data_IF_548099774017
#
_entry.id   IF_548099774017
#
_cell.length_a   1.000
_cell.length_b   1.000
_cell.length_c   1.000
_cell.angle_alpha   90.00
_cell.angle_beta   90.00
_cell.angle_gamma   90.00
#
_symmetry.space_group_name_H-M   'P 1'
#
loop_
_entity.id
_entity.type
_entity.pdbx_description
1 polymer ?
#
# COMPACT_ATOMS: atom_id res chain seq x y z
N UNK A 1 -64.08 59.03 -16.69
CA UNK A 1 -63.14 58.32 -16.89
C UNK A 1 -62.28 58.96 -16.46
N UNK A 2 -61.06 57.96 -15.94
CA UNK A 2 -59.79 57.97 -15.11
C UNK A 2 -59.25 58.79 -15.44
N UNK A 3 -57.81 59.41 -15.04
CA UNK A 3 -56.55 59.61 -15.06
C UNK A 3 -56.00 61.06 -14.28
N UNK A 4 -54.82 60.45 -13.55
CA UNK A 4 -53.69 61.29 -13.22
C UNK A 4 -53.93 62.61 -11.97
N UNK A 5 -53.94 62.48 -10.95
CA UNK A 5 -53.29 62.60 -9.85
C UNK A 5 -52.74 61.79 -8.62
N UNK A 6 -51.78 61.27 -8.86
CA UNK A 6 -50.46 60.57 -7.80
C UNK A 6 -49.61 60.77 -9.20
N UNK A 7 -48.21 60.85 -8.68
CA UNK A 7 -46.88 60.74 -8.38
C UNK A 7 -45.68 61.88 -8.57
N UNK A 8 -46.10 62.50 -6.95
CA UNK A 8 -44.77 62.83 -6.08
C UNK A 8 -44.44 62.03 -5.07
N UNK A 9 -45.44 61.48 -4.30
CA UNK A 9 -44.79 60.53 -2.90
C UNK A 9 -43.97 60.05 -2.86
N UNK A 10 -44.21 59.10 -3.90
CA UNK A 10 -43.64 57.26 -3.92
C UNK A 10 -42.41 57.61 -4.52
N UNK A 11 -41.30 58.80 -5.37
CA UNK A 11 -40.54 58.99 -5.39
C UNK A 11 -39.14 59.42 -4.23
N UNK A 12 -40.06 59.95 -3.27
CA UNK A 12 -39.15 60.61 -2.00
C UNK A 12 -38.83 59.07 -0.54
N UNK A 13 -39.64 58.44 -0.68
CA UNK A 13 -39.38 57.07 -0.13
C UNK A 13 -38.60 55.86 -0.66
N UNK A 14 -38.76 55.76 -1.80
CA UNK A 14 -37.52 54.93 -2.37
C UNK A 14 -36.28 55.80 -2.56
N UNK A 15 -35.86 57.19 -2.41
CA UNK A 15 -34.39 57.29 -1.93
C UNK A 15 -33.51 56.88 -1.06
N UNK A 16 -34.74 56.93 0.38
CA UNK A 16 -34.59 57.11 1.88
C UNK A 16 -33.85 55.43 2.10
N UNK A 17 -34.96 54.66 0.94
CA UNK A 17 -34.49 53.33 1.13
C UNK A 17 -33.49 52.81 0.57
N UNK A 18 -33.55 53.46 -0.62
CA UNK A 18 -31.74 52.89 -1.29
C UNK A 18 -30.65 53.63 -0.19
N UNK A 19 -30.95 54.69 0.23
CA UNK A 19 -29.23 55.23 0.68
C UNK A 19 -29.35 54.20 2.30
N UNK A 20 -30.33 53.71 2.67
CA UNK A 20 -30.47 52.60 3.71
C UNK A 20 -29.86 51.17 3.52
N UNK A 21 -29.75 50.95 2.50
CA UNK A 21 -29.78 49.82 1.90
C UNK A 21 -28.09 49.61 1.41
N UNK A 22 -28.15 51.17 0.66
CA UNK A 22 -26.70 51.20 0.38
C UNK A 22 -25.27 51.01 1.77
N UNK A 23 -26.62 52.16 2.96
CA UNK A 23 -25.79 51.74 4.21
C UNK A 23 -25.58 50.69 5.11
N UNK A 24 -26.67 49.70 4.89
CA UNK A 24 -26.81 48.47 5.09
C UNK A 24 -26.37 47.31 4.74
N UNK A 25 -25.93 47.24 3.49
CA UNK A 25 -25.14 46.60 2.41
C UNK A 25 -23.52 46.92 2.50
N UNK A 26 -22.85 48.07 2.72
CA UNK A 26 -22.07 48.75 2.83
C UNK A 26 -20.96 48.36 4.67
N UNK A 27 -22.13 48.04 5.79
CA UNK A 27 -21.61 47.58 7.08
C UNK A 27 -21.83 45.74 7.15
N UNK A 28 -21.98 45.06 6.07
CA UNK A 28 -21.44 43.72 6.23
C UNK A 28 -20.77 43.41 5.12
N UNK A 29 -19.84 44.34 4.92
CA UNK A 29 -18.46 43.94 4.43
C UNK A 29 -18.04 43.26 5.48
N UNK A 30 -18.05 41.83 6.37
CA UNK A 30 -17.04 40.56 6.61
C UNK A 30 -15.88 41.62 5.67
N UNK A 31 -15.04 42.54 6.81
CA UNK A 31 -13.65 43.30 6.38
C UNK A 31 -13.07 41.90 5.75
N UNK A 32 -12.55 42.11 4.72
CA UNK A 32 -12.16 41.26 3.93
C UNK A 32 -10.18 40.99 4.63
N UNK A 33 -10.47 40.53 5.50
CA UNK A 33 -8.60 39.42 6.31
C UNK A 33 -8.21 39.93 5.04
N UNK A 34 -7.25 40.83 4.98
CA UNK A 34 -6.26 40.93 4.00
C UNK A 34 -5.38 39.59 3.72
N UNK A 35 -5.77 38.97 2.78
CA UNK A 35 -4.66 38.05 1.95
C UNK A 35 -3.41 38.63 1.73
N UNK A 36 -1.94 38.77 2.57
CA UNK A 36 -0.88 38.91 1.90
C UNK A 36 -0.33 37.81 1.54
N UNK A 37 0.19 38.09 0.43
CA UNK A 37 1.07 37.58 -0.52
C UNK A 37 2.85 37.89 -0.23
N UNK A 38 3.54 37.64 0.89
CA UNK A 38 5.05 37.65 0.68
C UNK A 38 5.43 36.63 0.41
N UNK A 39 6.33 37.49 -0.26
CA UNK A 39 7.26 36.03 -1.41
C UNK A 39 8.69 36.19 -0.55
N UNK A 40 9.46 35.56 -0.33
CA UNK A 40 11.22 35.65 0.44
C UNK A 40 11.57 34.12 -0.82
N UNK A 41 13.19 33.94 -0.67
CA UNK A 41 13.23 33.42 -1.03
C UNK A 41 13.74 32.06 -0.07
N UNK A 42 13.92 31.37 -0.31
CA UNK A 42 14.22 29.55 0.47
C UNK A 42 15.38 29.71 0.65
N UNK A 43 15.70 29.01 2.19
CA UNK A 43 17.36 29.52 2.63
C UNK A 43 17.91 28.50 2.39
N UNK A 44 17.84 26.94 1.63
CA UNK A 44 18.33 26.11 1.04
C UNK A 44 18.54 25.93 -0.58
N UNK A 45 17.53 26.65 -1.05
CA UNK A 45 17.52 26.84 -2.45
C UNK A 45 16.97 28.07 -3.15
N UNK A 46 18.56 29.21 -3.21
CA UNK A 46 18.26 30.24 -3.21
C UNK A 46 17.62 30.37 -4.79
N UNK A 47 16.97 29.52 -5.94
CA UNK A 47 16.22 29.63 -7.03
C UNK A 47 14.77 29.14 -6.72
N UNK A 48 14.56 28.85 -5.13
CA UNK A 48 12.83 28.71 -4.88
C UNK A 48 13.07 29.73 -4.13
N UNK A 49 11.43 30.30 -4.41
CA UNK A 49 10.54 31.19 -3.74
C UNK A 49 9.84 30.73 -3.17
N UNK A 50 9.19 31.52 -1.77
CA UNK A 50 8.25 30.88 -0.52
C UNK A 50 7.59 31.71 -0.82
N UNK A 51 6.04 31.39 -1.48
CA UNK A 51 4.93 32.40 -1.74
C UNK A 51 4.15 31.40 -0.11
N UNK A 52 3.21 32.61 0.86
CA UNK A 52 3.04 32.99 2.34
C UNK A 52 1.53 33.26 1.82
N UNK A 53 0.27 32.56 2.05
CA UNK A 53 -1.11 32.60 2.47
C UNK A 53 -1.34 33.17 4.04
N UNK A 54 -1.48 34.15 4.24
CA UNK A 54 -1.38 34.81 5.96
C UNK A 54 -2.80 35.58 6.16
N UNK A 55 -3.14 35.20 7.28
CA UNK A 55 -4.14 35.96 8.66
C UNK A 55 -4.02 36.53 9.29
N UNK A 56 -3.79 37.48 10.33
CA UNK A 56 -4.06 38.03 11.84
C UNK A 56 -5.07 38.33 11.53
N UNK A 57 -6.50 37.64 11.91
CA UNK A 57 -7.39 37.44 12.00
C UNK A 57 -7.57 37.68 13.69
N UNK A 58 -8.56 38.19 14.18
CA UNK A 58 -9.04 37.86 15.79
C UNK A 58 -9.33 36.67 16.19
N UNK A 59 -10.42 36.11 15.45
CA UNK A 59 -11.07 34.68 15.52
C UNK A 59 -10.18 33.41 15.10
N UNK A 60 -9.55 34.11 14.11
CA UNK A 60 -8.49 32.27 13.83
C UNK A 60 -7.32 33.31 12.82
N UNK A 61 -6.32 32.31 13.55
CA UNK A 61 -5.14 32.75 12.21
C UNK A 61 -4.78 31.67 11.46
N UNK A 62 -3.83 32.12 10.39
CA UNK A 62 -3.10 30.94 9.62
C UNK A 62 -2.03 31.48 8.98
N UNK A 63 -0.86 30.82 8.52
CA UNK A 63 0.54 30.90 8.10
C UNK A 63 0.40 29.68 7.00
N UNK A 64 0.05 29.81 5.62
CA UNK A 64 0.55 28.78 4.68
C UNK A 64 1.55 28.83 3.81
N UNK A 65 2.65 28.27 4.19
CA UNK A 65 4.07 28.80 3.37
C UNK A 65 3.97 27.19 2.12
N UNK A 66 4.29 27.75 1.15
CA UNK A 66 4.39 26.81 -0.44
C UNK A 66 5.70 27.03 -1.14
N UNK A 67 6.68 26.26 -1.65
CA UNK A 67 7.37 26.69 -2.37
C UNK A 67 7.06 26.89 -3.90
N UNK A 68 8.20 27.66 -4.45
CA UNK A 68 7.32 28.19 -6.26
C UNK A 68 8.91 28.29 -6.80
N UNK A 69 8.84 27.44 -7.90
CA UNK A 69 10.11 26.84 -8.55
C UNK A 69 10.17 26.94 -9.70
N UNK A 70 9.25 28.34 -10.39
CA UNK A 70 8.98 28.58 -11.57
C UNK A 70 8.64 27.57 -12.35
N UNK A 71 7.75 26.75 -12.46
CA UNK A 71 7.50 26.06 -12.87
C UNK A 71 5.70 25.83 -13.09
N UNK A 72 4.94 26.70 -14.27
CA UNK A 72 4.03 26.78 -14.03
C UNK A 72 2.76 25.66 -13.41
N UNK A 73 2.95 24.27 -13.78
CA UNK A 73 1.92 23.51 -13.70
C UNK A 73 2.43 23.11 -11.98
N UNK A 74 3.54 22.58 -11.63
CA UNK A 74 4.12 22.47 -10.27
C UNK A 74 3.49 23.60 -9.66
N UNK A 75 3.67 24.65 -9.61
CA UNK A 75 3.66 26.11 -9.27
C UNK A 75 1.66 26.20 -9.05
N UNK A 76 1.20 26.07 -9.49
CA UNK A 76 -0.33 25.65 -9.61
C UNK A 76 -0.56 25.21 -8.83
N UNK A 77 -0.25 23.65 -8.92
CA UNK A 77 -1.07 22.50 -7.85
C UNK A 77 -0.05 23.22 -6.51
N UNK A 78 0.57 23.56 -6.40
CA UNK A 78 0.95 23.91 -5.36
C UNK A 78 0.34 24.76 -4.57
N UNK A 79 0.28 25.56 -5.36
CA UNK A 79 -0.71 26.98 -4.35
C UNK A 79 -2.13 26.34 -4.70
N UNK A 80 -2.77 25.77 -5.46
CA UNK A 80 -4.09 25.08 -5.18
C UNK A 80 -4.35 24.13 -3.84
N UNK A 81 -3.12 23.69 -3.85
CA UNK A 81 -3.10 22.97 -2.65
C UNK A 81 -3.12 23.84 -1.00
N UNK A 82 -2.02 24.78 -1.12
CA UNK A 82 -1.99 25.61 -0.17
C UNK A 82 -3.70 26.48 0.11
N UNK A 83 -4.35 26.76 -1.21
CA UNK A 83 -5.61 27.21 -0.66
C UNK A 83 -6.43 26.17 -0.62
N UNK A 84 -6.16 24.81 -0.77
CA UNK A 84 -7.62 23.99 -0.48
C UNK A 84 -7.36 24.17 1.38
N UNK A 85 -6.31 23.87 1.69
CA UNK A 85 -6.07 24.02 3.04
C UNK A 85 -6.75 24.78 3.57
N UNK A 86 -6.59 26.02 3.70
CA UNK A 86 -7.08 27.64 4.13
C UNK A 86 -8.37 27.37 4.01
N UNK A 87 -9.42 26.45 2.66
CA UNK A 87 -10.33 27.06 2.57
C UNK A 87 -11.17 25.48 3.40
N UNK A 88 -10.65 24.59 3.59
CA UNK A 88 -11.05 23.38 4.52
C UNK A 88 -10.55 24.11 6.12
N UNK A 89 -9.45 24.43 6.63
CA UNK A 89 -9.59 25.33 8.08
C UNK A 89 -11.01 26.35 8.15
N UNK A 90 -10.95 27.10 7.32
CA UNK A 90 -11.88 28.03 7.46
C UNK A 90 -13.56 27.43 7.42
N UNK A 91 -13.43 26.36 6.80
CA UNK A 91 -14.91 25.66 7.06
C UNK A 91 -14.91 25.25 8.34
N UNK A 92 -14.06 24.44 8.80
CA UNK A 92 -13.80 23.85 10.44
C UNK A 92 -13.94 24.47 11.28
N UNK A 93 -13.61 25.53 11.24
CA UNK A 93 -13.94 26.88 12.46
C UNK A 93 -15.10 27.88 12.61
N UNK A 94 -16.00 27.67 10.81
CA UNK A 94 -17.22 28.11 11.22
C UNK A 94 -18.15 27.43 12.13
N UNK A 95 -18.51 26.58 12.45
CA UNK A 95 -18.73 25.19 13.51
C UNK A 95 -18.38 25.57 14.43
N UNK A 96 -17.47 26.60 15.29
CA UNK A 96 -16.83 26.42 16.55
C UNK A 96 -17.51 27.70 17.50
N UNK A 97 -18.18 27.47 18.43
CA UNK A 97 -18.66 28.17 19.43
C UNK A 97 -16.84 28.73 20.11
N UNK A 98 -17.26 29.97 19.95
CA UNK A 98 -16.44 30.95 20.54
C UNK A 98 -16.39 31.54 21.73
N UNK A 99 -17.56 31.11 22.40
CA UNK A 99 -17.64 31.34 23.64
C UNK A 99 -16.72 30.55 25.13
N UNK A 100 -16.33 29.86 24.92
CA UNK A 100 -15.59 29.33 25.94
C UNK A 100 -14.10 29.27 25.55
N UNK A 101 -13.17 29.21 24.71
CA UNK A 101 -11.97 29.01 24.34
C UNK A 101 -10.88 30.55 24.74
N UNK A 102 -10.03 30.07 24.99
CA UNK A 102 -8.94 31.00 25.18
C UNK A 102 -7.72 31.44 24.05
N UNK A 103 -7.54 30.19 23.21
CA UNK A 103 -7.07 30.20 22.72
C UNK A 103 -7.77 30.06 21.19
N UNK A 104 -7.24 30.97 20.06
CA UNK A 104 -7.31 31.48 18.77
C UNK A 104 -7.40 29.97 18.19
N UNK A 105 -8.13 29.88 17.23
CA UNK A 105 -7.91 28.81 16.28
C UNK A 105 -7.29 29.13 15.39
N UNK A 106 -6.14 28.25 15.02
CA UNK A 106 -4.63 28.47 14.27
C UNK A 106 -4.29 27.24 12.95
N UNK A 107 -4.09 27.71 11.81
CA UNK A 107 -3.70 26.87 10.72
C UNK A 107 -2.08 27.30 10.74
N UNK A 108 -0.94 26.37 10.82
CA UNK A 108 0.50 26.98 10.32
C UNK A 108 0.96 25.50 9.22
N UNK A 109 1.20 26.08 7.92
CA UNK A 109 1.81 24.78 7.33
C UNK A 109 3.12 25.35 6.97
N UNK A 110 4.05 24.82 7.08
CA UNK A 110 5.08 24.78 6.97
C UNK A 110 5.81 23.97 5.37
N UNK A 111 7.12 24.14 5.16
CA UNK A 111 7.05 22.79 4.09
C UNK A 111 8.87 22.51 4.74
N UNK A 112 9.19 21.49 3.28
CA UNK A 112 10.99 21.46 3.70
C UNK A 112 11.43 20.71 2.12
N UNK A 113 11.94 21.02 1.45
CA UNK A 113 12.39 20.13 0.20
C UNK A 113 13.80 19.45 0.55
N UNK A 114 12.93 17.84 0.67
CA UNK A 114 14.20 16.80 1.05
C UNK A 114 15.22 16.15 -0.40
N UNK A 115 14.45 16.83 -1.11
CA UNK A 115 15.23 16.11 -2.54
C UNK A 115 14.94 17.86 -3.83
N UNK A 116 15.84 17.96 -4.36
CA UNK A 116 15.71 18.45 -5.48
C UNK A 116 16.55 18.42 -6.51
N UNK A 117 16.63 17.60 -7.62
CA UNK A 117 17.63 17.23 -8.85
C UNK A 117 17.10 17.74 -10.08
N UNK A 118 17.58 16.96 -11.14
CA UNK A 118 17.17 17.24 -12.62
C UNK A 118 15.56 16.35 -12.71
N UNK A 119 15.91 15.39 -12.33
CA UNK A 119 14.68 14.54 -12.47
C UNK A 119 13.62 14.55 -11.66
N UNK A 120 13.67 14.41 -10.78
CA UNK A 120 12.52 14.75 -9.28
C UNK A 120 12.53 15.99 -8.36
N UNK A 121 11.91 16.60 -7.82
CA UNK A 121 11.54 17.73 -6.33
C UNK A 121 10.91 16.74 -5.12
N UNK A 122 11.32 16.35 -4.40
CA UNK A 122 10.78 15.85 -2.66
C UNK A 122 10.45 17.02 -1.89
N UNK A 123 9.15 17.23 -2.00
CA UNK A 123 8.61 18.25 -0.86
C UNK A 123 7.55 17.53 -0.16
N UNK A 124 8.04 17.77 1.71
CA UNK A 124 7.11 17.53 3.15
C UNK A 124 6.79 18.55 3.46
N UNK A 125 5.44 18.99 3.60
CA UNK A 125 4.62 19.22 4.25
C UNK A 125 4.21 19.17 5.58
N UNK A 126 4.19 19.97 6.66
CA UNK A 126 3.96 19.93 7.78
C UNK A 126 2.67 20.88 8.43
N UNK A 127 1.56 20.61 8.71
CA UNK A 127 0.35 20.71 8.57
C UNK A 127 0.12 21.12 10.20
N UNK A 128 0.77 21.89 10.96
CA UNK A 128 -0.07 22.10 12.14
C UNK A 128 -1.24 22.76 12.58
N UNK A 129 -2.14 22.39 12.99
CA UNK A 129 -3.68 23.16 13.31
C UNK A 129 -4.26 22.62 14.29
N UNK A 130 -4.86 23.56 14.86
CA UNK A 130 -6.04 23.76 16.25
C UNK A 130 -7.20 24.20 15.93
N UNK A 131 -7.92 23.57 15.83
CA UNK A 131 -9.91 23.96 16.15
C UNK A 131 -10.31 23.78 17.42
N UNK A 132 -10.02 24.25 18.44
CA UNK A 132 -10.37 23.75 20.10
C UNK A 132 -9.87 22.22 20.49
N UNK A 133 -10.30 22.18 21.37
CA UNK A 133 -10.05 20.98 22.28
C UNK A 133 -8.47 21.02 23.09
N UNK A 134 -7.95 19.95 23.46
CA UNK A 134 -7.00 20.00 24.68
C UNK A 134 -5.32 19.85 23.73
N UNK A 135 -4.92 19.71 22.38
CA UNK A 135 -3.93 19.98 22.06
C UNK A 135 -4.18 19.97 20.70
N UNK A 136 -3.45 20.73 19.67
CA UNK A 136 -3.17 20.56 18.05
C UNK A 136 -3.08 19.56 17.25
N UNK A 137 -2.93 19.54 16.39
CA UNK A 137 -2.63 18.23 15.59
C UNK A 137 -1.41 18.38 14.53
N UNK A 138 -0.51 17.82 14.27
CA UNK A 138 0.46 18.06 13.32
C UNK A 138 0.16 16.33 12.02
N UNK A 139 -0.16 16.88 10.88
CA UNK A 139 -0.16 15.70 9.64
C UNK A 139 1.13 16.54 9.11
N UNK A 140 1.96 15.41 8.45
CA UNK A 140 3.29 15.76 7.47
C UNK A 140 2.06 14.95 5.63
N UNK A 141 2.23 16.10 5.14
CA UNK A 141 1.70 15.33 3.30
C UNK A 141 3.34 15.46 2.39
N UNK A 142 3.18 14.20 1.65
CA UNK A 142 4.76 14.37 0.88
C UNK A 142 4.12 14.60 -0.85
N UNK A 143 5.30 15.22 -1.20
CA UNK A 143 4.28 15.99 -2.47
C UNK A 143 6.01 15.16 -3.33
N UNK A 144 5.68 14.19 -4.09
CA UNK A 144 6.93 13.73 -5.20
C UNK A 144 6.88 14.63 -6.74
N UNK A 145 7.44 15.83 -7.19
CA UNK A 145 7.64 15.63 -8.71
C UNK A 145 8.49 15.17 -9.67
N UNK A 146 7.64 14.84 -10.70
CA UNK A 146 8.71 14.29 -12.03
C UNK A 146 8.59 15.78 -13.31
N UNK A 147 9.45 16.28 -13.42
CA UNK A 147 9.79 17.49 -14.49
C UNK A 147 10.08 16.87 -15.46
N UNK A 148 10.37 15.65 -15.66
CA UNK A 148 10.10 14.97 -17.34
C UNK A 148 8.43 15.22 -17.40
N UNK A 149 7.84 14.18 -16.92
CA UNK A 149 6.08 14.11 -16.89
C UNK A 149 5.66 14.88 -16.74
N UNK A 150 6.57 16.64 -15.86
CA UNK A 150 5.36 17.60 -15.45
C UNK A 150 4.06 16.69 -14.65
N UNK A 151 4.28 15.79 -14.06
CA UNK A 151 3.24 15.25 -12.87
C UNK A 151 4.34 14.86 -11.58
N UNK A 152 2.51 15.19 -10.50
CA UNK A 152 2.94 14.85 -9.23
C UNK A 152 3.13 12.93 -9.17
N UNK A 153 3.51 12.36 -8.54
CA UNK A 153 4.23 11.01 -8.07
C UNK A 153 3.31 10.78 -7.33
N UNK A 154 2.31 9.35 -7.73
CA UNK A 154 1.84 8.24 -6.72
C UNK A 154 2.88 7.55 -6.33
N UNK A 155 2.65 6.72 -5.43
CA UNK A 155 4.02 5.31 -5.21
C UNK A 155 4.09 4.56 -5.73
N UNK A 156 2.61 4.31 -7.22
CA UNK A 156 2.66 3.08 -7.92
C UNK A 156 3.41 3.48 -9.20
N UNK A 157 3.77 5.23 -9.21
CA UNK A 157 4.27 5.47 -10.90
C UNK A 157 5.64 5.41 -10.87
N UNK A 158 6.15 5.10 -9.78
CA UNK A 158 7.95 5.16 -9.83
C UNK A 158 8.05 3.57 -9.64
N UNK A 159 7.70 2.54 -9.83
CA UNK A 159 7.90 1.24 -10.27
C UNK A 159 7.15 0.78 -11.48
N UNK A 160 7.97 -0.46 -11.75
CA UNK A 160 7.23 -0.92 -13.28
C UNK A 160 6.11 -1.71 -13.06
N UNK A 161 5.25 -2.13 -14.25
CA UNK A 161 3.55 -2.28 -14.33
C UNK A 161 3.59 -3.85 -13.64
N UNK A 162 4.56 -4.50 -14.20
CA UNK A 162 4.38 -5.48 -14.03
C UNK A 162 4.87 -6.13 -11.96
N UNK A 163 5.90 -5.13 -11.64
CA UNK A 163 6.22 -5.41 -10.24
C UNK A 163 5.24 -5.42 -9.02
N UNK A 164 5.48 -6.86 -8.23
CA UNK A 164 4.37 -6.37 -7.09
C UNK A 164 5.51 -5.84 -6.33
N UNK A 165 5.38 -4.59 -6.16
CA UNK A 165 6.07 -3.43 -4.91
C UNK A 165 5.51 -3.50 -3.73
N UNK A 166 3.75 -3.43 -3.63
CA UNK A 166 3.16 -3.52 -2.82
C UNK A 166 3.91 -4.52 -1.85
N UNK A 167 3.72 -5.90 -2.37
CA UNK A 167 4.29 -6.98 -1.24
C UNK A 167 5.52 -6.61 -0.70
N UNK A 168 6.63 -6.35 -1.51
CA UNK A 168 8.13 -6.12 -1.48
C UNK A 168 8.24 -4.95 -0.36
N UNK A 169 7.12 -3.50 -0.53
CA UNK A 169 7.59 -2.70 0.44
C UNK A 169 7.10 -2.92 1.73
N UNK A 170 5.71 -3.52 1.74
CA UNK A 170 5.23 -4.39 2.64
C UNK A 170 6.24 -4.84 3.68
N UNK A 171 6.55 -6.65 2.88
CA UNK A 171 7.58 -7.31 3.94
C UNK A 171 8.75 -6.35 4.45
N UNK A 172 9.28 -5.22 3.35
CA UNK A 172 10.80 -4.44 3.74
C UNK A 172 10.58 -3.36 5.45
N UNK A 173 9.25 -3.39 5.29
CA UNK A 173 8.40 -2.03 6.18
C UNK A 173 8.64 -2.96 7.32
N UNK A 174 7.66 -3.86 7.37
CA UNK A 174 7.57 -5.22 8.28
C UNK A 174 8.47 -5.34 9.34
N UNK A 175 9.51 -5.94 8.75
CA UNK A 175 10.19 -6.23 9.13
C UNK A 175 11.49 -5.65 9.31
N UNK A 176 12.19 -4.52 9.27
CA UNK A 176 12.51 -3.63 9.28
C UNK A 176 11.81 -2.97 10.52
N UNK A 177 11.00 -2.20 10.59
CA UNK A 177 10.19 -1.67 11.63
C UNK A 177 10.25 -2.53 13.18
N UNK A 178 10.07 -3.71 12.56
CA UNK A 178 9.91 -4.81 14.00
C UNK A 178 10.95 -5.31 14.69
N UNK A 179 12.36 -4.76 13.88
CA UNK A 179 13.44 -5.15 14.52
C UNK A 179 13.33 -3.97 15.97
N UNK A 180 12.50 -2.94 15.85
CA UNK A 180 12.51 -2.04 17.06
C UNK A 180 11.49 -2.59 18.25
N UNK A 181 11.99 -2.82 19.38
CA UNK A 181 10.98 -3.76 20.28
C UNK A 181 9.68 -2.78 20.21
N UNK A 182 9.84 -1.36 20.63
CA UNK A 182 8.85 -0.29 21.30
C UNK A 182 7.44 -0.59 20.18
N UNK A 183 8.10 -0.47 18.86
CA UNK A 183 7.10 -0.73 17.72
C UNK A 183 6.35 -1.99 17.51
N UNK A 184 6.99 -3.31 17.89
CA UNK A 184 7.25 -4.64 17.70
C UNK A 184 5.94 -5.04 18.83
N UNK A 185 5.94 -4.11 19.79
CA UNK A 185 4.98 -4.07 21.16
C UNK A 185 3.27 -4.73 20.56
N UNK A 186 3.22 -4.02 19.52
CA UNK A 186 2.04 -4.02 19.15
C UNK A 186 1.97 -4.31 17.46
N UNK A 187 2.01 -5.49 17.13
CA UNK A 187 1.96 -6.62 16.36
C UNK A 187 1.64 -6.17 15.20
N UNK A 188 0.21 -6.43 15.90
CA UNK A 188 -1.53 -6.12 15.57
C UNK A 188 -1.34 -5.01 14.14
N UNK A 189 -0.99 -3.74 15.31
CA UNK A 189 -1.13 -2.61 14.40
C UNK A 189 0.15 -2.41 13.58
N UNK A 190 1.38 -2.78 13.48
CA UNK A 190 2.53 -2.56 12.63
C UNK A 190 1.91 -3.42 11.48
N UNK A 191 1.49 -4.95 11.55
CA UNK A 191 0.47 -5.67 10.37
C UNK A 191 -0.42 -4.86 9.50
N UNK A 192 -1.05 -4.04 9.97
CA UNK A 192 -2.21 -3.21 9.55
C UNK A 192 -1.20 -2.30 8.57
N UNK A 193 -0.57 -1.59 9.48
CA UNK A 193 -0.19 0.01 9.02
C UNK A 193 0.92 -0.06 7.85
N UNK A 194 1.87 -1.46 7.95
CA UNK A 194 2.68 -2.29 6.77
C UNK A 194 2.06 -3.02 5.83
N UNK A 195 0.61 -3.28 5.65
CA UNK A 195 0.09 -4.39 5.11
C UNK A 195 0.00 -3.32 3.55
N UNK A 196 -0.07 -4.65 2.31
CA UNK A 196 0.21 -4.10 1.36
C UNK A 196 -1.02 -3.65 0.43
N UNK A 197 -1.06 -2.29 1.20
CA UNK A 197 -1.97 -1.17 0.42
C UNK A 197 -1.49 -0.06 0.02
N UNK A 198 -1.52 0.66 -1.10
CA UNK A 198 -1.57 1.76 -1.56
C UNK A 198 -1.47 2.96 -0.66
N UNK A 199 -2.25 2.78 0.25
CA UNK A 199 -2.82 3.90 1.15
C UNK A 199 -1.26 3.75 1.94
N UNK A 200 -1.02 3.06 2.78
CA UNK A 200 0.11 2.92 3.79
C UNK A 200 1.06 3.27 3.09
N UNK A 201 1.75 3.43 1.88
CA UNK A 201 2.84 3.59 1.22
C UNK A 201 2.41 4.91 0.66
N UNK A 202 1.38 5.82 1.02
CA UNK A 202 1.23 6.91 0.14
C UNK A 202 1.98 8.20 0.21
N UNK A 203 2.71 8.63 1.60
CA UNK A 203 3.67 9.07 2.29
C UNK A 203 5.29 9.00 2.42
N UNK A 204 5.74 9.31 0.97
CA UNK A 204 7.30 9.05 0.62
C UNK A 204 7.89 10.35 0.02
N UNK A 205 9.02 9.70 -0.31
CA UNK A 205 10.18 10.84 -1.09
C UNK A 205 11.41 10.24 -1.44
N UNK A 206 11.04 10.58 -2.67
CA UNK A 206 12.27 10.17 -3.60
C UNK A 206 13.48 11.19 -3.45
N UNK A 207 14.17 10.53 -2.86
CA UNK A 207 15.80 10.83 -2.77
C UNK A 207 16.79 10.41 -3.22
N UNK A 208 17.60 11.08 -3.56
CA UNK A 208 19.11 10.80 -4.06
C UNK A 208 19.57 9.01 -3.95
N UNK A 209 19.75 8.21 -2.79
CA UNK A 209 19.72 7.17 -2.86
C UNK A 209 18.89 6.45 -1.98
N UNK A 210 17.99 6.70 -1.63
CA UNK A 210 16.56 6.54 -1.10
C UNK A 210 15.16 6.28 -1.64
N UNK A 211 14.32 5.34 -1.54
CA UNK A 211 12.82 6.15 -0.75
C UNK A 211 12.48 6.04 0.36
N UNK A 212 12.23 6.95 0.99
CA UNK A 212 12.01 7.18 2.58
C UNK A 212 10.17 7.25 2.50
N UNK A 213 9.77 6.12 3.64
CA UNK A 213 8.47 6.13 3.61
C UNK A 213 8.41 6.51 4.94
N UNK A 214 6.79 7.54 4.90
CA UNK A 214 7.17 7.97 6.29
C UNK A 214 5.32 7.34 6.73
N UNK A 215 5.43 6.93 8.13
CA UNK A 215 4.39 6.44 8.83
C UNK A 215 3.91 7.45 9.54
N UNK A 216 2.50 7.77 9.81
CA UNK A 216 1.81 8.51 10.62
C UNK A 216 1.80 7.84 12.02
N UNK A 217 1.50 9.06 13.06
CA UNK A 217 1.30 8.52 14.53
C UNK A 217 0.31 7.49 14.30
N UNK A 218 0.22 6.33 15.24
CA UNK A 218 -0.70 5.14 15.27
C UNK A 218 -0.88 4.46 14.48
N UNK A 219 -0.18 4.60 13.29
CA UNK A 219 -0.18 3.46 11.89
C UNK A 219 0.24 2.54 11.59
N UNK A 220 1.44 2.66 12.88
CA UNK A 220 2.38 1.46 12.61
C UNK A 220 2.85 1.00 14.17
N UNK A 221 2.72 2.03 15.30
CA UNK A 221 3.32 1.68 16.42
C UNK A 221 2.17 3.05 17.35
N UNK A 222 2.83 2.55 18.60
CA UNK A 222 1.49 3.70 19.39
C UNK A 222 2.35 5.06 19.21
N UNK A 223 0.94 5.90 19.63
CA UNK A 223 1.53 7.41 19.10
C UNK A 223 2.09 8.30 20.34
N UNK A 224 2.63 7.79 21.46
CA UNK A 224 4.12 8.28 22.08
C UNK A 224 5.34 7.73 21.50
N UNK A 225 5.58 7.34 20.28
CA UNK A 225 6.74 7.04 19.66
C UNK A 225 6.60 7.73 18.62
N UNK A 226 5.79 8.44 18.19
CA UNK A 226 5.15 9.86 17.03
C UNK A 226 5.54 8.71 15.69
N UNK A 227 5.86 9.67 14.99
CA UNK A 227 6.06 9.80 13.39
C UNK A 227 6.80 8.26 13.11
N UNK A 228 6.87 7.26 12.52
CA UNK A 228 8.43 6.34 12.52
C UNK A 228 8.22 6.78 10.34
N UNK A 229 9.55 6.32 10.52
CA UNK A 229 10.25 6.53 8.84
C UNK A 229 11.34 5.51 8.87
N UNK A 230 11.37 4.73 7.39
CA UNK A 230 12.45 3.68 6.38
C UNK A 230 12.84 4.55 5.85
N UNK A 231 14.05 4.51 5.35
CA UNK A 231 14.53 4.98 4.12
C UNK A 231 15.22 3.70 2.99
N UNK A 232 14.71 3.31 2.40
CA UNK A 232 15.08 2.03 1.99
C UNK A 232 15.68 2.76 0.55
N UNK A 233 17.27 1.77 0.73
CA UNK A 233 18.30 1.68 -0.39
C UNK A 233 17.73 1.56 -1.90
N UNK A 234 17.83 2.07 -2.88
CA UNK A 234 17.35 2.13 -4.52
C UNK A 234 17.68 0.74 -4.78
N UNK A 235 18.56 0.59 -4.50
CA UNK A 235 19.57 -0.84 -4.66
C UNK A 235 19.07 -1.95 -4.48
N UNK A 236 18.42 -2.13 -3.81
CA UNK A 236 17.42 -3.03 -2.87
C UNK A 236 16.21 -3.17 -3.74
N UNK A 237 15.77 -2.20 -4.42
CA UNK A 237 14.27 -2.28 -5.56
C UNK A 237 14.94 -1.99 -6.92
N UNK A 238 15.96 -2.36 -7.29
CA UNK A 238 16.90 -2.05 -8.47
C UNK A 238 15.94 -2.92 -9.88
N UNK A 239 15.55 -3.98 -9.49
CA UNK A 239 14.60 -5.28 -10.05
C UNK A 239 13.24 -4.26 -10.22
N UNK A 240 12.80 -3.83 -9.31
CA UNK A 240 10.81 -3.01 -9.44
C UNK A 240 11.22 -1.79 -9.82
N UNK A 241 12.37 -0.82 -9.37
CA UNK A 241 12.04 0.64 -9.77
C UNK A 241 12.23 1.02 -11.06
N UNK A 242 11.33 1.62 -11.45
CA UNK A 242 12.29 2.52 -12.94
C UNK A 242 13.39 3.04 -13.23
N UNK A 243 13.76 3.13 -13.82
CA UNK A 243 15.54 3.26 -14.66
C UNK A 243 15.68 4.91 -14.26
N UNK A 244 14.85 5.40 -14.69
CA UNK A 244 14.99 7.14 -14.46
C UNK A 244 14.95 7.38 -12.98
N UNK A 245 14.94 6.73 -12.26
CA UNK A 245 14.69 7.17 -10.46
C UNK A 245 15.98 6.81 -9.84
N UNK A 246 16.64 5.76 -10.25
CA UNK A 246 17.76 4.57 -10.10
C UNK A 246 19.24 6.01 -10.48
N UNK A 247 18.68 6.29 -11.83
CA UNK A 247 19.82 7.20 -12.48
C UNK A 247 20.38 8.38 -11.65
N UNK A 248 21.88 8.04 -11.17
CA UNK A 248 22.30 8.69 -9.85
C UNK A 248 22.42 10.27 -10.39
N UNK A 249 23.22 10.37 -11.83
CA UNK A 249 23.28 11.42 -12.71
C UNK A 249 22.17 12.57 -12.78
N UNK A 250 20.92 11.70 -12.87
CA UNK A 250 19.45 12.16 -13.26
C UNK A 250 18.56 12.94 -11.50
N UNK A 251 19.57 11.82 -10.60
CA UNK A 251 18.69 12.13 -9.09
C UNK A 251 19.43 12.47 -7.83
N UNK A 252 20.75 13.29 -8.95
CA UNK A 252 21.91 14.17 -7.65
C UNK A 252 21.20 15.31 -7.20
N UNK A 253 20.85 15.12 -5.68
CA UNK A 253 20.18 16.27 -5.22
C UNK A 253 21.33 17.46 -5.47
N UNK A 254 20.62 18.47 -5.66
CA UNK A 254 21.47 20.09 -5.97
C UNK A 254 22.13 20.30 -4.49
N UNK A 255 21.73 19.83 -3.33
CA UNK A 255 22.20 20.22 -1.96
C UNK A 255 22.69 18.75 -1.47
N UNK A 256 23.20 18.42 -0.27
CA UNK A 256 23.12 17.46 0.30
C UNK A 256 22.30 17.33 1.39
N UNK A 257 21.78 15.82 0.97
CA UNK A 257 20.87 15.92 1.84
C UNK A 257 21.02 15.19 3.16
N UNK A 258 20.26 15.35 4.32
CA UNK A 258 19.91 14.87 5.29
C UNK A 258 20.10 13.63 5.75
N UNK A 259 21.16 12.92 6.04
CA UNK A 259 20.75 11.57 5.88
C UNK A 259 19.70 10.77 6.97
N UNK A 260 19.31 9.60 6.52
CA UNK A 260 18.07 9.01 7.33
C UNK A 260 18.47 8.73 9.00
N UNK A 261 16.75 8.63 9.11
CA UNK A 261 16.97 7.83 10.92
C UNK A 261 17.31 6.42 10.76
N UNK A 262 16.34 6.03 10.01
CA UNK A 262 16.75 4.49 10.01
C UNK A 262 17.25 4.33 8.59
N UNK A 263 18.07 3.31 8.26
CA UNK A 263 18.04 3.06 7.13
C UNK A 263 17.83 1.36 6.74
N UNK A 264 17.45 1.07 5.13
CA UNK A 264 17.60 -0.08 4.88
C UNK A 264 18.21 -0.37 4.24
N UNK A 265 19.44 -1.03 4.29
CA UNK A 265 20.80 -1.42 3.51
C UNK A 265 20.47 -3.06 2.94
N UNK A 266 20.20 -3.67 3.62
CA UNK A 266 19.44 -5.41 2.90
C UNK A 266 18.50 -5.54 3.01
N UNK A 267 18.12 -6.35 2.59
CA UNK A 267 16.16 -6.96 2.61
C UNK A 267 16.03 -7.42 4.04
N UNK A 268 14.98 -7.78 3.78
CA UNK A 268 14.44 -9.06 5.07
C UNK A 268 15.27 -9.91 4.62
N UNK A 269 15.94 -11.30 5.91
CA UNK A 269 16.14 -12.61 5.19
C UNK A 269 14.49 -12.94 5.38
N UNK A 270 13.89 -13.00 4.14
CA UNK A 270 13.08 -14.09 3.78
C UNK A 270 14.05 -15.61 4.75
N UNK A 271 13.14 -16.10 5.34
CA UNK A 271 13.62 -17.36 5.80
C UNK A 271 14.09 -18.35 4.71
N UNK A 272 15.76 -18.26 4.53
CA UNK A 272 16.64 -18.76 2.81
C UNK A 272 16.30 -19.63 3.61
N UNK A 273 16.11 -20.23 2.13
CA UNK A 273 16.02 -21.79 1.91
C UNK A 273 17.11 -22.13 1.57
N UNK A 274 18.31 -22.99 2.20
CA UNK A 274 19.26 -23.17 2.07
C UNK A 274 19.09 -24.81 1.16
N UNK A 275 19.90 -23.87 -0.23
CA UNK A 275 19.73 -25.47 -1.35
C UNK A 275 20.57 -26.26 -0.96
N UNK A 276 21.46 -26.24 0.13
CA UNK A 276 22.23 -27.61 0.08
C UNK A 276 21.56 -28.63 1.41
N UNK A 277 20.46 -28.11 1.82
CA UNK A 277 19.72 -28.56 2.76
C UNK A 277 18.52 -29.88 1.98
N UNK A 278 17.58 -30.24 2.48
CA UNK A 278 16.09 -30.97 1.98
C UNK A 278 15.17 -30.17 1.93
N UNK A 279 14.36 -30.13 0.60
CA UNK A 279 13.63 -29.12 0.43
C UNK A 279 12.29 -29.91 -0.16
N UNK A 280 11.07 -29.23 0.23
CA UNK A 280 10.04 -29.88 -0.13
C UNK A 280 8.91 -29.08 0.04
N UNK A 281 7.87 -29.24 -1.05
CA UNK A 281 6.71 -28.41 -1.56
C UNK A 281 5.13 -28.73 -1.06
N UNK A 282 5.07 -28.77 0.14
CA UNK A 282 3.25 -28.77 0.44
C UNK A 282 2.30 -28.02 -0.18
N UNK A 283 1.36 -29.15 -0.74
CA UNK A 283 0.53 -28.16 -1.71
C UNK A 283 -0.60 -28.50 -1.57
N UNK A 284 -1.46 -27.68 -1.83
CA UNK A 284 -3.53 -27.70 -1.29
C UNK A 284 -3.97 -27.26 -2.27
N UNK A 285 -4.45 -28.00 -2.81
CA UNK A 285 -5.93 -27.51 -3.55
C UNK A 285 -7.07 -27.57 -3.72
N UNK A 286 -8.13 -26.71 -3.75
CA UNK A 286 -9.88 -26.64 -3.93
C UNK A 286 -10.07 -25.73 -3.05
N UNK A 287 -9.24 -24.67 -2.13
CA UNK A 287 -9.27 -24.15 -0.85
C UNK A 287 -9.70 -22.93 -2.04
N UNK A 288 -10.19 -21.52 -1.09
CA UNK A 288 -10.40 -21.91 0.69
C UNK A 288 -11.75 -22.46 1.07
N UNK A 289 -11.65 -23.25 2.28
CA UNK A 289 -12.25 -23.87 3.09
C UNK A 289 -11.71 -23.40 4.64
N UNK A 290 -12.76 -22.17 5.27
CA UNK A 290 -11.80 -21.64 6.74
C UNK A 290 -11.87 -23.31 7.74
N UNK A 291 -12.94 -23.49 7.77
CA UNK A 291 -12.54 -25.05 9.13
C UNK A 291 -11.47 -25.64 8.58
N UNK A 292 -10.65 -25.73 7.60
CA UNK A 292 -10.03 -27.18 7.62
C UNK A 292 -8.68 -26.12 6.96
N UNK A 293 -8.52 -25.03 6.18
CA UNK A 293 -7.36 -24.08 5.79
C UNK A 293 -6.99 -23.55 7.18
N UNK A 294 -7.54 -23.14 7.60
CA UNK A 294 -7.34 -22.47 8.96
C UNK A 294 -6.39 -23.26 9.61
N UNK A 295 -6.64 -24.73 9.85
CA UNK A 295 -6.23 -25.57 11.00
C UNK A 295 -4.50 -25.99 9.99
N UNK A 296 -4.18 -26.03 8.57
CA UNK A 296 -3.32 -26.62 8.10
C UNK A 296 -2.55 -25.46 8.71
N UNK A 297 -3.44 -24.14 8.10
CA UNK A 297 -2.09 -22.65 8.29
C UNK A 297 -1.79 -22.69 9.82
N UNK A 298 -2.57 -23.00 10.97
CA UNK A 298 -1.47 -23.24 12.10
C UNK A 298 -1.09 -24.36 12.51
N UNK A 299 -1.15 -25.48 11.69
CA UNK A 299 0.11 -26.54 11.76
C UNK A 299 1.17 -25.61 10.97
N UNK A 300 1.16 -25.51 9.79
CA UNK A 300 2.21 -24.78 9.06
C UNK A 300 3.04 -23.83 10.22
N UNK A 301 2.44 -22.84 10.78
CA UNK A 301 2.84 -21.59 11.58
C UNK A 301 4.11 -22.39 12.53
N UNK A 302 2.76 -23.17 13.16
CA UNK A 302 3.61 -24.30 14.60
C UNK A 302 4.84 -25.01 14.19
N UNK A 303 5.14 -25.19 13.52
CA UNK A 303 5.73 -25.92 12.99
C UNK A 303 7.18 -24.87 11.94
N UNK A 304 6.83 -23.86 11.57
CA UNK A 304 7.43 -22.68 11.18
C UNK A 304 8.16 -23.49 9.67
N UNK A 305 6.81 -23.87 8.21
CA UNK A 305 6.95 -24.22 7.23
C UNK A 305 6.46 -23.12 6.42
N UNK A 306 6.10 -23.37 5.36
CA UNK A 306 5.34 -22.80 4.27
C UNK A 306 5.01 -23.39 3.22
N UNK A 307 3.48 -23.48 2.49
CA UNK A 307 2.91 -24.19 1.88
C UNK A 307 2.26 -23.14 0.51
N UNK A 308 1.88 -23.86 -0.74
CA UNK A 308 1.42 -23.52 -1.61
C UNK A 308 0.10 -24.04 -1.75
N UNK A 309 -0.70 -23.00 -2.11
CA UNK A 309 -2.60 -23.43 -2.21
C UNK A 309 -2.93 -22.77 -3.36
N UNK A 310 -3.68 -23.74 -4.43
CA UNK A 310 -4.19 -23.42 -5.34
C UNK A 310 -5.25 -23.51 -5.12
N UNK A 311 -6.24 -22.40 -5.07
CA UNK A 311 -7.22 -21.60 -4.57
C UNK A 311 -8.41 -21.62 -6.02
N UNK A 312 -9.45 -22.00 -5.31
CA UNK A 312 -10.72 -21.72 -6.46
C UNK A 312 -11.17 -20.04 -6.57
N UNK A 313 -11.24 -19.46 -7.63
CA UNK A 313 -11.76 -18.14 -7.43
C UNK A 313 -13.06 -18.06 -6.97
N UNK A 314 -14.12 -19.21 -7.22
CA UNK A 314 -14.98 -19.31 -6.66
C UNK A 314 -15.42 -19.12 -5.23
N UNK A 315 -13.86 -19.36 -4.53
CA UNK A 315 -14.11 -19.79 -3.01
C UNK A 315 -13.44 -18.98 -2.41
N UNK A 316 -12.41 -18.11 -3.26
CA UNK A 316 -11.65 -16.83 -2.90
C UNK A 316 -12.99 -15.87 -2.70
N UNK A 317 -13.74 -15.79 -3.65
CA UNK A 317 -14.67 -14.87 -3.52
C UNK A 317 -15.66 -14.49 -2.25
N UNK A 318 -15.34 -16.01 -1.68
CA UNK A 318 -16.99 -16.23 -0.01
C UNK A 318 -15.76 -16.17 1.02
N UNK A 319 -14.39 -16.19 0.69
CA UNK A 319 -13.37 -15.90 2.04
C UNK A 319 -12.50 -15.51 1.76
N UNK A 320 -12.37 -13.72 1.59
CA UNK A 320 -11.27 -13.25 1.52
C UNK A 320 -10.61 -13.22 2.30
N UNK A 321 -10.77 -13.09 3.59
CA UNK A 321 -10.20 -13.49 4.98
C UNK A 321 -8.71 -14.17 4.98
N UNK A 322 -9.63 -15.47 4.57
CA UNK A 322 -8.82 -16.72 4.67
C UNK A 322 -7.90 -16.59 3.81
N UNK A 323 -7.57 -15.94 2.23
CA UNK A 323 -7.02 -15.67 1.23
C UNK A 323 -5.90 -14.91 2.07
N UNK A 324 -6.23 -13.59 2.34
CA UNK A 324 -5.34 -12.60 2.93
C UNK A 324 -4.35 -13.04 4.48
N UNK A 325 -5.45 -14.15 4.90
CA UNK A 325 -4.30 -14.76 6.44
C UNK A 325 -3.31 -15.83 5.47
N UNK A 326 -3.45 -16.78 4.61
CA UNK A 326 -2.69 -17.27 4.17
C UNK A 326 -1.39 -16.91 3.73
N UNK A 327 -1.66 -15.54 2.81
CA UNK A 327 -0.71 -14.60 1.80
C UNK A 327 0.39 -14.06 3.26
N UNK A 328 -0.64 -13.02 4.28
CA UNK A 328 0.16 -13.21 5.67
C UNK A 328 0.70 -13.72 6.44
N UNK A 329 0.64 -15.13 6.41
CA UNK A 329 1.70 -16.06 6.83
C UNK A 329 2.74 -16.94 6.28
N UNK A 330 2.94 -16.27 5.15
CA UNK A 330 4.53 -16.34 3.90
C UNK A 330 3.88 -17.23 3.11
N UNK A 331 2.90 -17.85 2.94
CA UNK A 331 2.53 -19.03 2.24
C UNK A 331 2.28 -18.14 0.35
N UNK A 332 2.58 -19.37 -0.23
CA UNK A 332 2.35 -18.76 -1.80
C UNK A 332 1.02 -19.34 -2.13
N UNK A 333 0.15 -18.15 -2.72
CA UNK A 333 -0.83 -18.31 -3.45
C UNK A 333 -0.72 -18.71 -5.26
N UNK A 334 -1.45 -20.04 -5.66
CA UNK A 334 -1.66 -20.46 -6.68
C UNK A 334 -2.86 -20.51 -7.28
N UNK A 335 -3.03 -20.23 -8.54
CA UNK A 335 -4.23 -20.38 -9.35
C UNK A 335 -4.78 -21.78 -9.91
N UNK A 336 -6.19 -22.12 -9.18
CA UNK A 336 -7.09 -23.75 -9.43
C UNK A 336 -8.06 -23.37 -10.58
N UNK A 337 -8.27 -22.27 -11.19
CA UNK A 337 -9.95 -21.66 -11.96
C UNK A 337 -10.52 -21.47 -10.96
N UNK A 338 -11.84 -21.18 -11.71
CA UNK A 338 -12.84 -20.47 -10.91
C UNK A 338 -13.92 -21.33 -10.42
N UNK A 339 -14.10 -22.63 -11.20
CA UNK A 339 -15.07 -23.11 -10.68
C UNK A 339 -14.57 -25.11 -10.83
N UNK A 340 -13.24 -25.52 -10.68
CA UNK A 340 -12.59 -26.62 -11.18
C UNK A 340 -12.96 -27.29 -12.68
N UNK A 341 -13.60 -26.92 -13.85
CA UNK A 341 -14.10 -27.80 -15.08
C UNK A 341 -12.33 -28.13 -15.70
N UNK A 342 -12.85 -29.49 -16.25
CA UNK A 342 -11.34 -29.87 -16.87
C UNK A 342 -10.90 -29.27 -17.74
N UNK A 343 -10.15 -28.06 -17.78
CA UNK A 343 -9.63 -26.97 -18.76
C UNK A 343 -9.65 -27.60 -20.34
N UNK A 344 -9.08 -28.81 -20.38
CA UNK A 344 -9.22 -29.69 -21.62
C UNK A 344 -10.04 -29.71 -22.66
N UNK A 345 -11.73 -29.64 -21.82
CA UNK A 345 -12.63 -29.87 -22.48
C UNK A 345 -13.26 -28.82 -22.60
N UNK A 346 -12.93 -27.20 -22.62
CA UNK A 346 -13.44 -26.00 -22.88
C UNK A 346 -12.49 -25.73 -23.62
N UNK A 347 -13.14 -24.75 -24.57
CA UNK A 347 -12.85 -24.00 -25.46
C UNK A 347 -11.77 -23.06 -24.87
N UNK A 348 -10.33 -22.67 -25.69
CA UNK A 348 -9.36 -22.04 -25.20
C UNK A 348 -9.43 -20.10 -24.31
N UNK A 349 -10.74 -20.15 -25.07
CA UNK A 349 -11.17 -18.99 -24.55
C UNK A 349 -12.07 -18.89 -23.00
N UNK A 350 -12.95 -19.98 -22.98
CA UNK A 350 -13.23 -20.30 -21.73
C UNK A 350 -12.34 -20.70 -20.81
N UNK A 351 -11.49 -21.69 -20.95
CA UNK A 351 -10.41 -22.06 -20.05
C UNK A 351 -9.54 -20.53 -20.11
N UNK A 352 -9.03 -19.63 -20.58
CA UNK A 352 -8.43 -18.78 -20.39
C UNK A 352 -9.61 -18.06 -19.40
N UNK A 353 -10.89 -17.81 -19.32
CA UNK A 353 -11.97 -16.89 -18.48
C UNK A 353 -11.79 -17.46 -17.21
N UNK A 354 -12.07 -18.80 -17.21
CA UNK A 354 -11.77 -19.24 -16.09
C UNK A 354 -10.58 -18.69 -14.86
N UNK A 355 -9.12 -19.11 -15.93
CA UNK A 355 -8.11 -19.06 -15.25
C UNK A 355 -8.01 -16.55 -14.87
N UNK A 356 -8.28 -16.16 -15.66
CA UNK A 356 -8.10 -14.42 -15.51
C UNK A 356 -9.45 -14.27 -14.33
N UNK A 357 -11.06 -14.82 -14.50
CA UNK A 357 -11.13 -14.46 -13.75
C UNK A 357 -11.22 -14.55 -11.76
N UNK A 358 -9.79 -16.02 -12.05
CA UNK A 358 -9.49 -16.06 -10.75
C UNK A 358 -8.45 -15.25 -10.24
N UNK A 359 -7.79 -15.32 -11.57
CA UNK A 359 -6.09 -13.65 -11.16
C UNK A 359 -7.04 -12.39 -10.18
N UNK A 360 -7.69 -12.00 -11.31
CA UNK A 360 -8.56 -10.83 -10.82
C UNK A 360 -9.04 -10.79 -9.60
N UNK A 361 -9.67 -11.59 -9.02
CA UNK A 361 -10.51 -11.76 -7.98
C UNK A 361 -9.26 -11.71 -6.51
N UNK A 362 -8.12 -12.80 -6.71
CA UNK A 362 -6.85 -12.98 -5.76
C UNK A 362 -6.67 -11.45 -5.83
N UNK A 363 -6.30 -10.74 -7.01
CA UNK A 363 -5.50 -9.41 -7.35
C UNK A 363 -6.48 -8.48 -6.69
N UNK A 364 -7.43 -8.42 -6.86
CA UNK A 364 -8.58 -7.50 -6.16
C UNK A 364 -8.26 -7.73 -4.61
N UNK A 365 -8.35 -8.66 -4.11
CA UNK A 365 -8.64 -8.68 -2.74
C UNK A 365 -7.28 -8.83 -1.98
N UNK A 366 -6.38 -8.71 -2.24
CA UNK A 366 -5.12 -8.67 -1.45
C UNK A 366 -4.27 -8.23 -2.43
N UNK A 367 -4.04 -7.72 -3.83
CA UNK A 367 -2.75 -6.86 -4.70
C UNK A 367 -1.88 -7.91 -4.67
N UNK A 368 -2.16 -9.36 -4.63
CA UNK A 368 -0.92 -10.25 -4.91
C UNK A 368 -1.53 -11.28 -6.27
N UNK A 369 -0.64 -11.17 -7.28
CA UNK A 369 -1.35 -11.57 -8.48
C UNK A 369 -0.21 -13.17 -8.90
N UNK A 370 -1.09 -14.09 -8.73
CA UNK A 370 -0.69 -15.39 -8.71
C UNK A 370 0.02 -15.59 -9.67
N UNK A 371 1.44 -16.23 -9.78
CA UNK A 371 2.70 -16.73 -11.13
C UNK A 371 2.28 -18.14 -11.40
N UNK A 372 1.61 -18.99 -10.91
CA UNK A 372 1.57 -20.42 -10.67
C UNK A 372 0.05 -20.56 -10.83
N UNK A 373 -0.23 -21.41 -11.56
CA UNK A 373 -1.53 -22.15 -12.01
C UNK A 373 -1.18 -23.76 -12.08
N UNK A 374 -2.20 -24.50 -11.12
CA UNK A 374 -2.32 -26.20 -11.53
C UNK A 374 -4.00 -26.44 -11.79
N UNK A 375 -3.94 -26.84 -13.22
CA UNK A 375 -5.21 -27.16 -14.01
C UNK A 375 -5.90 -28.28 -13.31
N UNK A 376 -6.99 -28.07 -12.86
CA UNK A 376 -7.85 -29.23 -12.11
C UNK A 376 -7.59 -30.53 -13.21
N UNK A 377 -7.52 -31.53 -12.35
CA UNK A 377 -7.03 -32.77 -13.05
C UNK A 377 -5.89 -33.10 -13.38
N UNK A 378 -4.64 -32.14 -13.53
CA UNK A 378 -3.55 -32.11 -13.95
C UNK A 378 -4.05 -31.63 -16.01
N UNK A 379 -5.41 -31.87 -16.16
CA UNK A 379 -5.67 -31.54 -17.85
C UNK A 379 -4.94 -30.11 -18.25
N UNK A 380 -4.33 -29.92 -18.86
CA UNK A 380 -3.89 -28.79 -19.93
C UNK A 380 -3.56 -29.82 -21.14
N UNK A 381 -3.41 -28.27 -22.01
CA UNK A 381 -3.01 -28.47 -23.59
C UNK A 381 -1.98 -27.94 -23.92
N UNK A 382 -1.17 -28.15 -24.93
CA UNK A 382 0.21 -27.00 -25.08
C UNK A 382 -1.14 -25.20 -25.88
N UNK A 383 -1.90 -25.33 -26.40
CA UNK A 383 -2.57 -24.36 -27.04
C UNK A 383 -2.89 -23.50 -25.64
N UNK A 384 -3.45 -23.94 -24.65
CA UNK A 384 -3.67 -23.02 -23.31
C UNK A 384 -2.61 -22.74 -22.72
N UNK A 385 -1.56 -23.12 -22.72
CA UNK A 385 -0.08 -23.06 -22.01
C UNK A 385 0.59 -22.12 -22.70
N UNK A 386 0.39 -22.01 -24.00
CA UNK A 386 1.29 -21.02 -25.13
C UNK A 386 0.36 -19.77 -24.92
N UNK A 387 -0.93 -19.41 -24.02
CA UNK A 387 -2.04 -18.21 -24.36
C UNK A 387 -1.58 -17.75 -22.62
N UNK A 388 -1.31 -18.66 -21.29
CA UNK A 388 -1.69 -18.35 -20.09
C UNK A 388 -0.70 -17.27 -19.76
N UNK A 389 0.34 -16.97 -19.81
CA UNK A 389 1.47 -16.64 -19.75
C UNK A 389 2.02 -17.11 -18.18
N UNK A 390 1.60 -18.06 -17.33
CA UNK A 390 1.71 -18.62 -16.15
C UNK A 390 2.27 -19.92 -16.10
N UNK A 391 3.17 -20.18 -15.00
CA UNK A 391 3.73 -20.93 -14.90
C UNK A 391 3.46 -22.64 -14.32
N UNK A 392 3.10 -23.47 -15.02
CA UNK A 392 2.33 -24.93 -14.96
C UNK A 392 2.66 -25.56 -13.42
N UNK A 393 2.26 -25.78 -12.61
CA UNK A 393 2.60 -26.59 -11.06
C UNK A 393 2.13 -27.86 -11.21
N UNK A 394 2.51 -28.81 -11.51
CA UNK A 394 1.98 -30.17 -10.77
C UNK A 394 2.11 -30.75 -9.72
N UNK A 395 2.94 -31.86 -9.65
CA UNK A 395 2.97 -32.52 -8.43
C UNK A 395 3.76 -34.24 -8.56
N UNK A 396 4.47 -34.40 -8.05
CA UNK A 396 5.10 -35.92 -8.23
C UNK A 396 4.45 -37.00 -7.19
N UNK A 397 3.56 -36.45 -6.30
CA UNK A 397 3.20 -37.50 -4.96
C UNK A 397 1.66 -37.20 -4.95
N UNK A 398 0.87 -38.42 -5.13
CA UNK A 398 -0.66 -37.83 -4.27
C UNK A 398 -0.87 -38.97 -3.76
N UNK A 399 -1.35 -38.73 -2.36
CA UNK A 399 -1.68 -39.90 -1.78
C UNK A 399 -3.57 -39.82 -1.77
N UNK A 400 -4.07 -39.49 -3.16
CA UNK A 400 -5.41 -39.64 -3.83
C UNK A 400 -6.16 -39.32 -1.55
N UNK A 401 -6.11 -38.50 -1.58
CA UNK A 401 -7.02 -38.06 -0.10
C UNK A 401 -8.41 -37.62 -0.17
N UNK A 402 -8.82 -37.41 -1.57
CA UNK A 402 -10.15 -36.99 -2.38
C UNK A 402 -10.21 -38.08 -2.00
N UNK A 403 -9.77 -39.89 -2.53
CA UNK A 403 -10.71 -40.93 -2.64
C UNK A 403 -10.61 -41.85 -1.09
N UNK A 404 -9.23 -42.12 -0.75
CA UNK A 404 -9.02 -42.76 0.80
C UNK A 404 -9.09 -41.45 1.79
N UNK A 405 -10.10 -41.10 2.07
CA UNK A 405 -10.07 -40.01 3.11
C UNK A 405 -9.95 -40.58 4.59
N UNK A 406 -8.65 -41.06 4.76
CA UNK A 406 -8.65 -41.72 6.01
C UNK A 406 -6.95 -41.48 6.13
N UNK A 407 -7.08 -40.51 7.79
CA UNK A 407 -5.89 -39.71 7.82
C UNK A 407 -4.49 -40.74 7.88
N UNK A 408 -4.68 -42.22 8.22
CA UNK A 408 -3.52 -42.62 8.65
C UNK A 408 -2.54 -43.74 6.97
N UNK A 409 -4.16 -43.98 6.22
CA UNK A 409 -3.42 -43.58 5.13
C UNK A 409 -3.03 -42.96 4.28
N UNK A 410 -3.10 -41.62 4.16
CA UNK A 410 -2.88 -40.27 3.64
C UNK A 410 -1.32 -39.80 4.38
N UNK A 411 -0.94 -39.96 5.49
CA UNK A 411 0.35 -40.03 6.34
C UNK A 411 1.34 -40.97 5.57
N UNK A 412 0.74 -42.25 5.67
CA UNK A 412 1.67 -43.54 5.42
C UNK A 412 1.73 -43.26 3.70
N UNK A 413 0.85 -42.76 2.76
CA UNK A 413 1.14 -42.24 1.06
C UNK A 413 2.24 -41.99 1.48
N UNK A 414 2.39 -40.47 1.67
CA UNK A 414 2.93 -39.19 1.90
C UNK A 414 4.39 -39.74 2.46
N UNK A 415 4.57 -40.01 3.54
CA UNK A 415 5.44 -40.17 4.24
C UNK A 415 6.42 -41.50 3.27
N UNK A 416 5.70 -42.41 2.92
CA UNK A 416 6.49 -43.53 1.85
C UNK A 416 7.08 -42.89 0.76
N UNK A 417 6.64 -41.44 0.33
CA UNK A 417 7.16 -41.03 -1.21
C UNK A 417 7.63 -39.91 -1.12
N UNK A 418 7.63 -39.29 0.01
CA UNK A 418 8.44 -38.26 0.24
C UNK A 418 9.87 -38.18 0.01
N UNK A 419 10.55 -37.04 -0.47
CA UNK A 419 11.87 -37.20 -1.02
C UNK A 419 12.13 -35.62 -1.02
N UNK A 420 13.75 -35.24 -1.49
CA UNK A 420 14.13 -33.93 -1.64
C UNK A 420 13.56 -33.92 -3.16
N UNK A 421 13.32 -32.35 -2.92
CA UNK A 421 13.01 -31.54 -4.23
C UNK A 421 11.58 -31.75 -5.07
N UNK A 422 10.42 -32.98 -4.21
CA UNK A 422 8.92 -33.31 -4.50
C UNK A 422 8.47 -32.39 -4.33
N UNK A 423 7.26 -32.12 -4.85
CA UNK A 423 5.87 -31.53 -4.86
C UNK A 423 4.96 -32.47 -4.32
N UNK A 424 4.22 -32.54 -3.18
CA UNK A 424 3.13 -33.30 -2.78
C UNK A 424 1.49 -32.76 -2.61
N UNK A 425 0.85 -33.05 -3.49
CA UNK A 425 -0.15 -32.46 -3.53
C UNK A 425 -1.55 -33.27 -2.42
N UNK A 426 -2.13 -32.31 -1.76
CA UNK A 426 -2.76 -32.68 -0.79
C UNK A 426 -4.41 -31.68 -1.05
N UNK A 427 -5.17 -31.92 -0.99
CA UNK A 427 -7.00 -30.86 -0.73
C UNK A 427 -7.09 -30.42 0.70
N UNK A 428 -7.65 -29.36 0.89
CA UNK A 428 -7.62 -28.20 2.00
C UNK A 428 -8.81 -28.99 2.49
N UNK A 429 -9.68 -29.64 2.19
CA UNK A 429 -11.14 -29.20 2.04
C UNK A 429 -12.01 -30.38 2.51
N UNK A 430 -11.05 -31.29 3.07
CA UNK A 430 -11.68 -32.43 4.09
C UNK A 430 -10.52 -32.44 5.59
N UNK A 431 -11.67 -32.71 6.58
CA UNK A 431 -11.12 -32.77 8.44
C UNK A 431 -10.09 -33.72 7.83
N UNK A 432 -10.12 -34.99 7.23
CA UNK A 432 -9.15 -36.07 7.30
C UNK A 432 -7.89 -35.75 7.02
N UNK A 433 -7.44 -34.46 5.61
CA UNK A 433 -7.22 -34.18 4.91
C UNK A 433 -5.91 -33.34 5.91
N UNK A 434 -7.01 -32.38 6.39
CA UNK A 434 -6.05 -31.23 7.80
C UNK A 434 -5.66 -32.02 9.22
N UNK A 435 -5.88 -33.28 9.57
CA UNK A 435 -5.65 -33.99 10.23
C UNK A 435 -4.41 -34.39 10.27
N UNK A 436 -4.16 -34.81 8.51
CA UNK A 436 -3.19 -35.83 7.61
C UNK A 436 -1.81 -34.64 7.89
N UNK A 437 -2.40 -33.62 7.37
CA UNK A 437 -1.12 -32.51 7.23
C UNK A 437 -0.41 -31.88 8.23
N UNK A 438 -1.60 -31.86 9.78
CA UNK A 438 -0.56 -31.66 10.44
C UNK A 438 0.51 -32.54 11.06
N UNK A 439 -0.05 -33.68 10.91
CA UNK A 439 1.15 -35.33 11.20
C UNK A 439 2.40 -35.49 9.84
N UNK A 440 1.69 -34.95 8.66
CA UNK A 440 2.95 -34.82 7.93
C UNK A 440 3.88 -33.93 8.27
N UNK A 441 3.33 -32.15 8.46
CA UNK A 441 4.24 -31.20 8.80
C UNK A 441 5.55 -31.60 9.68
N UNK A 442 4.63 -32.03 10.80
CA UNK A 442 5.53 -32.47 12.05
C UNK A 442 6.69 -33.08 11.54
N UNK A 443 6.20 -34.34 11.16
CA UNK A 443 7.09 -35.38 10.33
C UNK A 443 8.27 -35.37 9.60
N UNK A 444 7.95 -34.42 8.51
CA UNK A 444 8.94 -33.64 7.81
C UNK A 444 9.72 -32.54 8.31
N UNK A 445 8.69 -31.80 9.66
CA UNK A 445 10.05 -30.90 9.86
C UNK A 445 11.15 -31.83 10.78
N UNK A 446 10.65 -32.76 11.56
CA UNK A 446 11.33 -33.92 12.29
C UNK A 446 12.21 -34.29 11.44
N UNK A 447 11.96 -34.67 10.59
CA UNK A 447 12.88 -35.63 9.20
C UNK A 447 14.22 -34.37 8.68
N UNK A 448 14.10 -32.76 9.43
CA UNK A 448 15.04 -31.80 8.74
C UNK A 448 14.55 -31.52 7.16
N UNK A 449 13.25 -30.96 6.86
CA UNK A 449 13.21 -30.89 5.73
C UNK A 449 12.86 -29.44 5.56
N UNK A 450 12.96 -28.44 4.97
CA UNK A 450 12.83 -27.15 4.71
C UNK A 450 11.21 -27.36 3.60
N UNK A 451 10.12 -27.10 4.66
CA UNK A 451 9.18 -26.88 3.87
C UNK A 451 8.80 -25.59 3.33
N UNK A 452 8.89 -25.74 2.03
CA UNK A 452 8.92 -24.22 1.10
C UNK A 452 7.73 -24.37 0.15
N UNK A 453 7.44 -22.92 -0.51
CA UNK A 453 6.38 -22.90 -1.60
C UNK A 453 7.01 -23.50 -2.71
N UNK A 454 6.48 -23.66 -3.59
CA UNK A 454 6.76 -24.54 -5.49
C UNK A 454 7.92 -23.05 -5.84
N UNK A 455 7.21 -21.73 -5.64
CA UNK A 455 8.59 -20.59 -6.51
C UNK A 455 9.72 -20.93 -5.83
N UNK A 456 9.83 -21.06 -4.48
CA UNK A 456 11.54 -21.46 -3.60
C UNK A 456 11.72 -22.46 -4.07
N UNK A 457 11.07 -23.72 -4.14
CA UNK A 457 11.49 -25.18 -4.30
C UNK A 457 12.26 -24.67 -5.76
N UNK A 458 11.48 -24.09 -6.93
CA UNK A 458 11.94 -23.94 -8.16
C UNK A 458 13.29 -22.70 -8.12
N UNK A 459 13.11 -21.92 -7.01
CA UNK A 459 14.66 -21.53 -6.77
C UNK A 459 15.76 -22.28 -6.56
N UNK A 460 15.63 -23.26 -5.73
CA UNK A 460 16.35 -24.00 -5.00
C UNK A 460 17.02 -24.96 -5.99
N UNK A 461 16.43 -25.31 -7.25
CA UNK A 461 16.48 -25.91 -8.12
C UNK A 461 17.67 -25.19 -8.97
N UNK A 462 16.61 -24.13 -9.55
CA UNK A 462 17.84 -23.30 -10.21
C UNK A 462 19.32 -23.13 -9.74
N UNK A 463 19.70 -22.96 -8.53
CA UNK A 463 20.65 -22.62 -7.80
C UNK A 463 21.45 -23.96 -7.49
N UNK A 464 20.92 -24.90 -7.44
CA UNK A 464 21.62 -26.55 -7.40
C UNK A 464 22.41 -26.85 -8.93
N UNK A 465 21.43 -26.44 -10.21
CA UNK A 465 22.20 -26.78 -11.37
C UNK A 465 22.80 -25.34 -11.92
N UNK A 466 23.27 -24.56 -11.28
CA UNK A 466 24.09 -23.20 -11.43
C UNK A 466 25.53 -23.32 -10.35
N UNK A 467 25.51 -24.54 -9.99
CA UNK A 467 26.78 -24.94 -8.78
C UNK A 467 27.37 -26.11 -10.12
#
# INVERSE_FOLDING_TARGET
MLAKRIKWFHVLIAVVCVVGLIGFFHNHSLKKETVMNKVRTDSQYGNVEIATLVNDGKTFNYAVNYPVFKNEKMDSALKRFAEKEVRQFQKETKDVDQEHTTKRNELNVDYKIVHYAKQTVAIIFNEYKYIGGAHGQTVKKTFNYDFSKQAFLSIDDIFKEDADYLHKLSLIAYHELKKNKDIAADDALLKEGTAPKKENFSRFAIKEDYIELYFDTYQVAAGYLGEQSIAIKKSLLKDILKEQYIDKAKNKNKIKEQKPKHEVISLPKEETVDPNQKVIALTFDDGPNPATTNQILDSLKKYKGHATFFVLGSRVQYYPETLIRMLKEGNEVGNHSWSHPLLTRLSVKEALKQINDTQDIIEKISGYRPTLVRPPYGGINDELRSQMKMDVALWDVDPEDWKDRNKKTIVDRVMNQAGDGRTILIHDIYRTSADAADEIIKKLTDQGYQLVTVSQLEEVKKQREAK
#
